data_IF_921854096768
#
_entry.id   IF_921854096768
#
_cell.length_a   1.000
_cell.length_b   1.000
_cell.length_c   1.000
_cell.angle_alpha   90.00
_cell.angle_beta   90.00
_cell.angle_gamma   90.00
#
_symmetry.space_group_name_H-M   'P 1'
#
loop_
_entity.id
_entity.type
_entity.pdbx_description
1 polymer ?
#
# COMPACT_ATOMS: atom_id res chain seq x y z
N UNK A 1 -13.59 3.56 10.03
CA UNK A 1 -12.66 2.75 9.01
C UNK A 1 -12.02 3.64 8.28
N UNK A 2 -12.58 5.11 7.40
CA UNK A 2 -10.94 5.72 7.38
C UNK A 2 -10.36 6.49 7.75
N UNK A 3 -10.17 6.78 9.23
CA UNK A 3 -9.80 6.44 10.55
C UNK A 3 -8.14 5.32 10.97
N UNK A 4 -8.58 4.33 10.68
CA UNK A 4 -7.65 3.00 10.38
C UNK A 4 -6.56 3.19 9.40
N UNK A 5 -7.27 3.67 8.55
CA UNK A 5 -6.30 3.68 6.84
C UNK A 5 -5.41 4.61 7.46
N UNK A 6 -5.59 5.94 7.99
CA UNK A 6 -4.87 7.13 8.25
C UNK A 6 -3.89 6.84 9.24
N UNK A 7 -4.17 6.00 10.03
CA UNK A 7 -3.77 5.53 11.36
C UNK A 7 -2.35 4.53 10.42
N UNK A 8 -2.77 3.76 10.03
CA UNK A 8 -1.75 2.44 9.32
C UNK A 8 -0.90 3.41 8.01
N UNK A 9 -1.03 4.71 7.30
CA UNK A 9 -0.46 5.50 6.65
C UNK A 9 0.73 6.38 7.44
N UNK A 10 0.35 6.99 8.62
CA UNK A 10 1.20 7.12 9.55
C UNK A 10 2.20 6.31 10.08
N UNK A 11 1.91 5.04 10.42
CA UNK A 11 2.60 3.92 11.16
C UNK A 11 3.71 3.40 10.01
N UNK A 12 3.31 3.30 8.77
CA UNK A 12 4.08 3.16 7.48
C UNK A 12 4.92 4.25 7.23
N UNK A 13 4.45 5.46 7.45
CA UNK A 13 5.83 6.20 6.90
C UNK A 13 7.02 6.26 8.42
N UNK A 14 6.71 5.75 9.22
CA UNK A 14 7.03 5.79 10.57
C UNK A 14 7.95 5.26 11.00
N UNK A 15 7.69 3.51 10.66
CA UNK A 15 8.42 2.40 10.21
C UNK A 15 9.60 2.44 9.28
N UNK A 16 9.18 3.37 7.68
CA UNK A 16 10.35 3.92 7.12
C UNK A 16 11.23 4.36 7.54
N UNK A 17 11.29 5.04 8.89
CA UNK A 17 12.14 6.65 9.01
C UNK A 17 12.84 7.03 8.18
N UNK A 18 14.20 7.53 8.32
CA UNK A 18 14.94 8.39 7.67
C UNK A 18 15.76 7.48 6.51
N UNK A 19 15.75 6.18 6.84
CA UNK A 19 16.46 5.70 6.00
C UNK A 19 16.49 5.05 4.84
N UNK A 20 15.25 5.63 3.76
CA UNK A 20 15.10 5.45 2.25
C UNK A 20 13.61 4.91 2.10
N UNK A 21 13.29 5.06 0.88
CA UNK A 21 12.41 4.72 0.02
C UNK A 21 12.05 3.02 0.31
N UNK A 22 10.61 2.92 0.94
CA UNK A 22 10.26 1.71 0.95
C UNK A 22 10.47 1.12 -0.69
N UNK A 23 11.62 -0.24 -0.69
CA UNK A 23 12.05 -1.21 -1.95
C UNK A 23 11.97 -2.66 -1.05
N UNK A 24 12.32 -3.25 -2.21
CA UNK A 24 12.90 -4.62 -1.79
C UNK A 24 13.93 -4.92 -0.92
N UNK A 25 14.66 -4.33 -0.55
CA UNK A 25 15.47 -4.36 0.37
C UNK A 25 15.41 -3.74 1.82
N UNK A 26 14.24 -2.67 1.81
CA UNK A 26 14.12 -2.05 3.05
C UNK A 26 13.32 -3.57 4.11
N UNK A 27 13.48 -3.35 5.32
CA UNK A 27 12.55 -4.26 6.21
C UNK A 27 11.36 -3.99 6.27
N UNK A 28 10.75 -4.63 5.21
CA UNK A 28 9.09 -5.02 5.67
C UNK A 28 8.48 -5.23 6.82
N UNK A 29 8.25 -3.89 7.25
CA UNK A 29 7.42 -3.50 8.96
C UNK A 29 6.22 -4.07 8.80
N UNK A 30 5.67 -4.12 9.89
CA UNK A 30 3.78 -4.73 9.93
C UNK A 30 3.08 -3.85 9.76
N UNK A 31 2.80 -2.35 9.72
CA UNK A 31 2.04 -1.60 9.53
C UNK A 31 1.93 -1.77 7.41
N UNK A 32 3.42 -1.80 6.99
CA UNK A 32 2.94 -2.35 5.18
C UNK A 32 2.04 -3.28 4.79
N UNK A 33 2.59 -4.28 6.00
CA UNK A 33 2.09 -5.47 5.31
C UNK A 33 0.51 -5.73 5.77
N UNK A 34 0.04 -5.19 6.97
CA UNK A 34 -1.10 -4.20 7.05
C UNK A 34 -1.80 -3.82 6.17
N UNK A 35 -1.40 -2.99 5.33
CA UNK A 35 -1.97 -2.12 4.53
C UNK A 35 -1.86 -2.65 3.39
N UNK A 36 -1.17 -3.83 2.80
CA UNK A 36 -1.09 -4.72 1.87
C UNK A 36 -2.47 -5.66 2.02
N UNK A 37 -2.65 -6.24 3.65
CA UNK A 37 -3.77 -6.79 3.40
C UNK A 37 -5.22 -6.47 3.84
N UNK A 38 -4.73 -4.75 3.74
CA UNK A 38 -6.64 -4.17 3.57
C UNK A 38 -6.77 -3.72 2.05
N UNK A 39 -5.30 -3.44 1.26
CA UNK A 39 -5.91 -3.61 0.23
C UNK A 39 -6.72 -4.58 -0.37
N UNK A 40 -6.66 -5.66 -0.06
CA UNK A 40 -7.71 -7.08 -0.33
C UNK A 40 -9.17 -6.70 0.65
N UNK A 41 -9.38 -5.82 1.07
CA UNK A 41 -10.46 -6.05 1.77
C UNK A 41 -11.90 -6.11 1.70
N UNK A 42 -13.27 -6.45 2.01
CA UNK A 42 -14.18 -7.06 1.88
C UNK A 42 -14.66 -5.66 1.52
N UNK A 43 -14.45 -4.34 2.34
CA UNK A 43 -14.61 -3.08 2.36
C UNK A 43 -14.13 -1.99 0.88
N UNK A 44 -15.00 -1.96 -0.33
CA UNK A 44 -14.34 -1.43 -1.33
C UNK A 44 -13.89 0.27 -0.70
N UNK A 45 -14.19 1.09 0.17
CA UNK A 45 -13.57 1.68 0.13
C UNK A 45 -12.74 1.95 0.67
N UNK A 46 -12.61 1.01 1.87
CA UNK A 46 -11.17 0.97 2.80
C UNK A 46 -10.34 0.07 1.53
N UNK A 47 -10.37 -0.66 0.42
CA UNK A 47 -9.52 -1.16 -0.26
C UNK A 47 -9.21 0.16 -1.16
N UNK A 48 -9.93 0.79 -1.58
CA UNK A 48 -9.83 2.19 -2.57
C UNK A 48 -9.25 2.79 -1.60
N UNK A 49 -9.16 3.26 -0.35
CA UNK A 49 -8.25 4.26 0.32
C UNK A 49 -6.76 3.33 0.46
N UNK A 50 -6.42 2.28 0.89
CA UNK A 50 -5.75 1.91 0.69
C UNK A 50 -4.66 1.81 -0.58
N UNK A 51 -5.50 1.32 -2.06
CA UNK A 51 -4.81 1.40 -3.41
C UNK A 51 -4.33 2.88 -3.69
N UNK A 52 -5.31 4.19 -3.00
CA UNK A 52 -5.08 5.27 -3.81
C UNK A 52 -3.48 5.67 -2.03
N UNK A 53 -3.15 5.09 -1.12
CA UNK A 53 -2.41 5.15 -0.42
C UNK A 53 -1.35 4.68 -0.65
N UNK A 54 -1.12 3.87 -1.28
CA UNK A 54 0.31 3.15 -1.97
C UNK A 54 0.57 3.95 -3.35
N UNK A 55 -0.35 4.06 -3.80
CA UNK A 55 -0.12 5.35 -5.26
C UNK A 55 0.58 6.62 -4.65
N UNK A 56 -0.12 7.48 -3.56
CA UNK A 56 0.82 8.35 -2.93
C UNK A 56 2.37 8.36 -2.29
N UNK A 57 2.29 7.44 -1.89
CA UNK A 57 3.56 6.77 -1.36
C UNK A 57 4.86 7.14 -2.36
N UNK A 58 4.29 6.17 -3.54
CA UNK A 58 5.04 6.55 -4.77
C UNK A 58 5.39 8.01 -5.45
N UNK A 59 4.10 8.63 -5.43
CA UNK A 59 4.57 10.17 -5.78
C UNK A 59 4.95 11.06 -5.00
N UNK A 60 5.20 10.79 -4.02
CA UNK A 60 5.42 10.91 -2.28
C UNK A 60 7.33 11.20 -2.26
N UNK A 61 7.93 9.99 -3.33
CA UNK A 61 9.27 9.62 -3.23
C UNK A 61 9.15 8.44 -1.86
N UNK A 62 8.33 8.40 -0.97
CA UNK A 62 8.32 7.21 0.21
C UNK A 62 8.25 5.97 -0.75
N UNK A 63 7.98 5.42 -1.63
CA UNK A 63 8.27 4.35 -2.09
C UNK A 63 8.74 4.15 -2.96
N UNK A 64 9.16 3.24 -3.31
CA UNK A 64 10.02 2.39 -4.71
C UNK A 64 8.37 1.87 -5.46
N UNK A 65 8.64 2.58 -7.20
CA UNK A 65 7.46 2.25 -7.89
C UNK A 65 7.55 0.79 -7.89
N UNK A 66 8.87 0.04 -8.87
CA UNK A 66 8.76 -0.93 -9.12
C UNK A 66 8.36 -1.80 -8.00
N UNK A 67 8.66 -1.67 -6.66
CA UNK A 67 8.04 -2.52 -5.57
C UNK A 67 6.82 -2.72 -5.42
N UNK A 68 6.02 -1.35 -5.02
CA UNK A 68 4.83 -1.09 -5.26
C UNK A 68 3.92 -2.01 -6.25
N UNK A 69 4.00 -1.77 -7.52
CA UNK A 69 3.89 -2.34 -9.13
C UNK A 69 3.85 -3.78 -8.51
N UNK A 70 5.18 -4.30 -8.68
CA UNK A 70 4.95 -6.01 -7.98
C UNK A 70 4.00 -6.60 -6.90
N UNK A 71 4.20 -5.49 -5.63
CA UNK A 71 3.29 -5.50 -4.87
C UNK A 71 1.92 -6.31 -4.88
N UNK A 72 1.27 -4.83 -6.01
CA UNK A 72 0.05 -4.90 -6.71
C UNK A 72 -0.02 -6.18 -7.29
N UNK A 73 0.66 -6.78 -8.26
CA UNK A 73 1.01 -7.56 -9.40
C UNK A 73 0.60 -9.11 -8.29
N UNK A 74 1.12 -9.02 -6.95
CA UNK A 74 0.74 -10.29 -6.32
C UNK A 74 -0.41 -10.31 -6.01
N UNK A 75 -0.53 -9.45 -5.42
CA UNK A 75 -2.22 -9.06 -4.73
C UNK A 75 -3.34 -9.60 -6.05
N UNK A 76 -3.55 -9.25 -7.00
CA UNK A 76 -4.13 -9.71 -7.97
C UNK A 76 -4.89 -10.96 -7.81
N UNK A 77 -4.20 -12.04 -7.41
CA UNK A 77 -4.70 -13.58 -7.89
C UNK A 77 -6.29 -13.44 -6.43
N UNK A 78 -5.30 -12.69 -5.26
CA UNK A 78 -6.50 -12.79 -3.97
C UNK A 78 -7.50 -11.78 -4.27
N UNK A 79 -7.25 -10.41 -4.60
CA UNK A 79 -7.83 -9.33 -5.23
C UNK A 79 -9.48 -9.61 -5.21
N UNK A 80 -10.47 -9.55 -4.42
CA UNK A 80 -11.61 -9.41 -4.52
C UNK A 80 -12.13 -8.35 -5.67
N UNK A 81 -11.11 -7.15 -5.46
CA UNK A 81 -11.72 -5.74 -5.73
C UNK A 81 -10.69 -5.55 -6.59
N UNK A 82 -10.57 -5.79 -8.17
CA UNK A 82 -9.64 -5.45 -8.76
C UNK A 82 -9.32 -4.31 -9.52
N UNK A 83 -10.69 -3.69 -9.15
CA UNK A 83 -10.88 -1.92 -9.53
C UNK A 83 -9.50 -0.89 -8.70
N UNK A 84 -9.79 -1.13 -7.56
CA UNK A 84 -9.04 -0.78 -7.02
C UNK A 84 -7.48 -0.95 -6.93
N UNK A 85 -6.91 -1.89 -7.25
CA UNK A 85 -5.50 -2.31 -8.06
C UNK A 85 -5.25 -1.93 -9.46
N UNK A 86 -6.35 -1.57 -10.35
CA UNK A 86 -5.73 -1.63 -11.33
C UNK A 86 -5.42 0.22 -11.91
N UNK A 87 -6.05 0.87 -10.83
CA UNK A 87 -5.83 2.46 -10.36
C UNK A 87 -4.14 2.47 -10.02
N UNK A 88 -3.72 1.22 -9.60
CA UNK A 88 -1.71 1.94 -9.18
C UNK A 88 -1.48 1.35 -10.68
N UNK A 89 -1.81 0.64 -11.64
CA UNK A 89 -1.11 0.32 -12.93
C UNK A 89 -1.12 1.52 -13.85
N UNK A 90 -2.18 2.39 -13.84
CA UNK A 90 -2.64 3.32 -14.44
C UNK A 90 -2.50 4.95 -14.84
#
# INVERSE_FOLDING_TARGET
MIETVRSLVAAVVKEKGSNGQISWSCAQGPALEALWQQCCSDCAVVCSACCDTLVLLVDQGHADLEYILNGVLNLLPSARHTQGLIKVIR
#
